data_IF_840973004540
#
_entry.id   IF_840973004540
#
_cell.length_a   1.000
_cell.length_b   1.000
_cell.length_c   1.000
_cell.angle_alpha   90.00
_cell.angle_beta   90.00
_cell.angle_gamma   90.00
#
_symmetry.space_group_name_H-M   'P 1'
#
loop_
_entity.id
_entity.type
_entity.pdbx_description
1 polymer ?
#
# COMPACT_ATOMS: atom_id res chain seq x y z
N UNK A 1 0.50 -19.91 25.82
CA UNK A 1 1.28 -19.91 24.88
C UNK A 1 1.76 -18.54 24.35
N UNK A 2 2.97 -18.32 23.87
CA UNK A 2 3.62 -17.08 24.00
C UNK A 2 2.72 -16.35 22.65
N UNK A 3 2.28 -15.03 22.69
CA UNK A 3 1.87 -14.35 22.02
C UNK A 3 2.63 -13.09 20.76
N UNK A 4 4.09 -14.01 21.05
CA UNK A 4 5.34 -12.96 20.90
C UNK A 4 5.49 -13.37 19.03
N UNK A 5 5.03 -14.29 18.28
CA UNK A 5 5.57 -14.80 17.18
C UNK A 5 4.88 -14.04 16.06
N UNK A 6 3.46 -13.85 16.26
CA UNK A 6 2.31 -12.79 15.25
C UNK A 6 3.08 -11.44 15.15
N UNK A 7 3.28 -10.76 16.51
CA UNK A 7 3.62 -9.53 16.57
C UNK A 7 5.50 -9.23 15.67
N UNK A 8 6.19 -10.26 15.81
CA UNK A 8 7.58 -10.79 15.25
C UNK A 8 7.04 -10.59 13.43
N UNK A 9 6.15 -11.33 13.16
CA UNK A 9 5.59 -11.77 11.97
C UNK A 9 4.78 -10.61 11.29
N UNK A 10 4.19 -10.07 11.72
CA UNK A 10 3.84 -8.26 11.20
C UNK A 10 4.79 -7.45 10.85
N UNK A 11 5.46 -7.32 11.75
CA UNK A 11 6.61 -6.59 11.73
C UNK A 11 7.43 -7.11 10.27
N UNK A 12 7.60 -8.16 10.02
CA UNK A 12 8.72 -8.64 8.82
C UNK A 12 7.85 -8.49 7.40
N UNK A 13 6.30 -8.61 7.67
CA UNK A 13 5.31 -9.28 6.72
C UNK A 13 5.18 -7.36 6.15
N UNK A 14 5.23 -6.69 6.75
CA UNK A 14 5.28 -5.12 7.01
C UNK A 14 6.22 -4.12 6.85
N UNK A 15 7.34 -4.58 7.05
CA UNK A 15 8.51 -3.52 6.96
C UNK A 15 9.81 -4.15 5.86
N UNK A 16 9.54 -5.10 5.04
CA UNK A 16 10.45 -5.59 3.84
C UNK A 16 9.74 -5.35 2.77
N UNK A 17 8.61 -4.88 2.59
CA UNK A 17 8.03 -4.01 1.29
C UNK A 17 8.63 -2.91 1.38
N UNK A 18 8.50 -1.99 2.90
CA UNK A 18 8.66 -0.65 3.44
C UNK A 18 10.11 -0.52 2.35
N UNK A 19 11.01 -0.97 3.01
CA UNK A 19 12.24 -1.22 2.55
C UNK A 19 12.56 -1.57 1.40
N UNK A 20 12.09 -2.65 0.88
CA UNK A 20 12.51 -2.77 -0.26
C UNK A 20 11.85 -1.76 -1.64
N UNK A 21 10.32 -0.93 -1.03
CA UNK A 21 10.10 0.61 -1.97
C UNK A 21 10.88 1.46 -1.67
N UNK A 22 11.03 1.45 -0.54
CA UNK A 22 11.98 3.01 -0.20
C UNK A 22 13.41 2.90 -0.62
N UNK A 23 13.95 1.52 -0.96
CA UNK A 23 15.02 0.92 -1.42
C UNK A 23 15.48 1.51 -2.64
N UNK A 24 13.68 1.56 -3.14
CA UNK A 24 13.67 1.29 -4.61
C UNK A 24 13.48 3.08 -5.45
N UNK A 25 12.79 3.30 -4.43
CA UNK A 25 12.68 5.08 -5.02
C UNK A 25 14.28 5.73 -4.87
N UNK A 26 14.93 5.34 -3.47
CA UNK A 26 16.05 5.91 -3.49
C UNK A 26 16.87 5.18 -4.80
N UNK A 27 16.97 4.27 -5.58
CA UNK A 27 17.87 3.52 -6.36
C UNK A 27 16.82 4.46 -7.46
N UNK A 28 16.16 4.95 -7.98
CA UNK A 28 15.32 4.82 -9.32
C UNK A 28 15.64 6.57 -9.79
N UNK A 29 16.13 7.34 -8.77
CA UNK A 29 16.89 8.55 -9.16
C UNK A 29 17.93 8.09 -9.59
N UNK A 30 17.85 8.36 -10.95
CA UNK A 30 18.69 8.87 -11.98
C UNK A 30 19.95 9.74 -10.75
N UNK A 31 21.11 9.55 -10.65
CA UNK A 31 21.85 10.59 -10.43
C UNK A 31 21.79 11.74 -10.79
N UNK A 32 21.04 12.45 -10.76
CA UNK A 32 21.39 13.96 -11.14
C UNK A 32 22.71 14.15 -11.37
N UNK A 33 23.55 14.98 -12.31
CA UNK A 33 24.98 14.77 -12.38
C UNK A 33 24.80 15.88 -10.85
N UNK A 34 25.56 15.39 -10.04
CA UNK A 34 25.80 15.88 -8.56
C UNK A 34 26.87 17.32 -9.51
N UNK A 35 26.43 18.19 -9.07
CA UNK A 35 27.81 19.54 -9.30
C UNK A 35 29.12 18.93 -8.57
N UNK A 36 30.04 19.27 -9.53
CA UNK A 36 31.07 18.36 -8.52
C UNK A 36 31.67 19.27 -7.46
N UNK A 37 31.05 20.00 -7.07
CA UNK A 37 31.34 20.70 -5.63
C UNK A 37 30.01 21.58 -4.69
N UNK A 38 29.05 20.50 -4.44
CA UNK A 38 28.55 20.79 -3.69
C UNK A 38 28.93 21.86 -2.44
N UNK A 39 28.78 23.17 -2.07
CA UNK A 39 29.08 23.81 -0.87
C UNK A 39 28.64 23.97 0.07
N UNK A 40 29.24 23.39 1.72
CA UNK A 40 28.58 23.40 2.93
C UNK A 40 27.31 24.00 3.05
N UNK A 41 27.26 25.10 2.55
CA UNK A 41 26.28 26.13 2.77
C UNK A 41 25.14 25.32 1.82
N UNK A 42 24.91 25.11 0.76
CA UNK A 42 24.09 24.51 -0.17
C UNK A 42 23.52 23.34 0.43
N UNK A 43 24.68 22.39 1.44
CA UNK A 43 23.60 21.01 1.89
C UNK A 43 23.46 21.73 3.60
N UNK A 44 23.94 22.97 4.31
CA UNK A 44 22.86 23.16 5.03
C UNK A 44 21.70 23.90 4.55
N UNK A 45 21.48 24.23 3.65
CA UNK A 45 20.43 24.84 2.83
C UNK A 45 19.20 23.39 2.68
N UNK A 46 19.74 22.47 2.09
CA UNK A 46 19.12 21.29 1.38
C UNK A 46 18.43 20.40 3.05
N UNK A 47 19.61 20.29 4.00
CA UNK A 47 19.17 19.73 5.23
C UNK A 47 17.98 20.62 6.01
N UNK A 48 18.25 21.97 5.79
CA UNK A 48 17.14 22.79 6.35
C UNK A 48 15.78 22.77 5.81
N UNK A 49 15.80 22.55 4.49
CA UNK A 49 14.54 22.04 3.52
C UNK A 49 13.92 20.81 4.05
N UNK A 50 14.77 19.98 3.95
CA UNK A 50 14.12 18.46 4.21
C UNK A 50 13.78 18.67 6.08
N UNK A 51 14.32 19.27 6.61
CA UNK A 51 13.41 19.26 8.16
C UNK A 51 11.95 20.04 8.34
N UNK A 52 11.50 20.85 7.56
CA UNK A 52 10.81 21.50 7.32
C UNK A 52 9.67 20.18 6.39
N UNK A 53 10.03 19.57 5.38
CA UNK A 53 9.53 18.41 4.33
C UNK A 53 8.72 17.22 5.92
N UNK A 54 9.44 16.86 6.97
CA UNK A 54 9.83 16.19 7.62
C UNK A 54 8.77 16.75 8.84
N UNK A 55 8.77 18.15 9.14
CA UNK A 55 7.48 18.23 9.82
C UNK A 55 6.15 18.33 9.16
N UNK A 56 6.38 18.74 7.98
CA UNK A 56 5.10 18.99 7.38
C UNK A 56 4.45 17.68 7.14
N UNK A 57 4.78 16.46 6.89
CA UNK A 57 5.03 15.13 6.76
C UNK A 57 4.52 14.32 8.35
N UNK A 58 4.96 15.05 9.51
CA UNK A 58 4.31 14.55 10.89
C UNK A 58 3.15 15.91 11.18
N UNK A 59 2.73 16.85 10.75
CA UNK A 59 1.29 17.17 10.78
C UNK A 59 0.26 16.91 9.59
N UNK A 60 0.52 16.20 8.79
CA UNK A 60 -0.11 15.26 7.65
C UNK A 60 -0.08 14.29 8.17
N UNK A 61 0.22 13.39 9.21
CA UNK A 61 0.30 12.18 9.43
C UNK A 61 -0.86 12.12 10.83
N UNK A 62 -0.16 13.62 11.46
CA UNK A 62 -1.43 13.54 12.52
C UNK A 62 -2.57 13.96 12.31
N UNK A 63 -2.96 14.78 11.10
CA UNK A 63 -4.32 14.60 10.39
C UNK A 63 -4.76 13.52 9.47
N UNK A 64 -4.16 12.35 9.44
CA UNK A 64 -4.20 11.08 9.05
C UNK A 64 -4.63 10.22 9.95
N UNK A 65 -3.70 10.02 11.43
CA UNK A 65 -4.23 9.79 12.62
C UNK A 65 -6.21 10.60 12.74
N UNK A 66 -6.25 11.65 12.94
CA UNK A 66 -6.91 11.96 13.14
C UNK A 66 -8.04 12.23 12.60
N UNK A 67 -8.14 11.57 10.87
CA UNK A 67 -9.17 10.61 9.84
C UNK A 67 -9.57 9.49 10.06
N UNK A 68 -8.21 8.28 10.18
CA UNK A 68 -8.43 7.27 11.04
C UNK A 68 -9.79 6.67 11.86
N UNK A 69 -9.62 8.11 13.35
CA UNK A 69 -10.35 7.89 14.33
C UNK A 69 -11.75 8.08 13.99
N UNK A 70 -11.73 9.08 12.64
CA UNK A 70 -13.26 8.73 12.18
C UNK A 70 -14.07 7.56 11.65
N UNK A 71 -13.72 6.61 11.03
CA UNK A 71 -13.74 5.29 11.25
C UNK A 71 -14.31 4.64 11.86
N UNK A 72 -13.80 4.61 13.42
CA UNK A 72 -13.45 3.96 14.51
C UNK A 72 -14.44 4.92 15.62
N UNK A 73 -15.07 5.92 15.07
CA UNK A 73 -16.36 6.98 15.97
C UNK A 73 -16.92 6.58 17.33
N UNK A 74 -17.25 5.08 17.57
CA UNK A 74 -17.90 4.78 18.78
C UNK A 74 -16.59 3.79 19.13
N UNK A 75 -15.29 3.73 19.01
CA UNK A 75 -14.56 3.10 19.81
C UNK A 75 -13.41 3.88 20.26
N UNK A 76 -13.22 3.56 21.41
CA UNK A 76 -11.97 4.39 22.20
C UNK A 76 -10.76 3.65 21.95
N UNK A 77 -9.84 4.08 20.56
CA UNK A 77 -8.69 3.43 20.39
C UNK A 77 -7.79 3.28 21.19
N UNK A 78 -7.73 4.01 21.97
CA UNK A 78 -6.40 3.91 22.89
C UNK A 78 -6.61 2.89 23.99
N UNK A 79 -7.84 2.57 24.63
CA UNK A 79 -8.22 1.33 25.38
C UNK A 79 -8.10 0.17 24.80
N UNK A 80 -9.00 0.39 23.31
CA UNK A 80 -8.97 -1.32 22.38
C UNK A 80 -6.93 -1.36 22.29
N UNK A 81 -6.09 -0.58 21.81
CA UNK A 81 -4.90 -1.05 21.64
C UNK A 81 -4.18 -1.15 22.97
N UNK A 82 -4.30 -0.47 24.10
CA UNK A 82 -3.35 -0.30 24.90
C UNK A 82 -4.00 -1.13 26.27
N UNK A 83 -5.05 -0.91 26.04
CA UNK A 83 -5.39 -1.52 27.95
C UNK A 83 -6.29 -3.11 27.05
N UNK A 84 -6.99 -3.47 26.36
CA UNK A 84 -7.57 -4.23 25.90
C UNK A 84 -6.94 -5.14 24.96
N UNK A 85 -5.65 -4.78 24.96
CA UNK A 85 -4.70 -5.64 24.00
C UNK A 85 -5.42 -6.23 22.06
N UNK A 86 -5.85 -5.73 21.98
CA UNK A 86 -6.97 -5.81 20.29
C UNK A 86 -5.81 -5.92 19.14
N UNK A 87 -5.14 -7.47 19.33
CA UNK A 87 -4.44 -7.10 18.12
C UNK A 87 -5.06 -7.35 16.56
N UNK A 88 -5.86 -7.12 16.27
CA UNK A 88 -6.65 -7.17 15.27
C UNK A 88 -6.77 -5.61 14.87
N UNK A 89 -7.23 -4.64 15.57
CA UNK A 89 -6.91 -3.39 15.46
C UNK A 89 -5.82 -2.90 15.43
N UNK A 90 -4.98 -3.79 16.03
CA UNK A 90 -3.48 -3.27 16.23
C UNK A 90 -2.45 -3.44 14.63
N UNK A 91 -2.92 -4.51 14.04
CA UNK A 91 -2.43 -4.56 12.86
C UNK A 91 -3.83 -3.75 11.85
N UNK A 92 -4.44 -3.57 12.26
CA UNK A 92 -5.38 -2.52 11.24
C UNK A 92 -4.43 -1.42 10.84
N UNK A 93 -4.15 -1.11 12.21
CA UNK A 93 -4.12 0.62 12.41
C UNK A 93 -3.01 0.64 12.27
N UNK A 94 -2.07 -0.22 12.61
CA UNK A 94 -0.72 -0.02 11.75
C UNK A 94 -0.38 -0.39 10.16
N UNK A 95 -1.45 -0.92 9.73
CA UNK A 95 -1.35 -1.43 8.45
C UNK A 95 -1.76 -0.02 7.54
N UNK A 96 -2.67 0.85 8.10
CA UNK A 96 -3.28 2.56 7.85
C UNK A 96 -1.86 3.29 7.96
N UNK A 97 -0.97 3.20 9.06
CA UNK A 97 -0.14 4.13 9.06
C UNK A 97 0.84 3.72 8.31
N UNK A 98 1.10 2.81 8.24
CA UNK A 98 2.41 2.08 6.67
C UNK A 98 1.70 2.74 5.79
N UNK A 99 0.43 2.17 5.35
CA UNK A 99 -0.22 2.73 3.72
C UNK A 99 0.30 4.29 4.01
N UNK A 100 -0.25 5.37 4.71
CA UNK A 100 -0.03 6.46 4.71
C UNK A 100 1.43 7.19 4.68
N UNK A 101 2.31 6.30 5.22
CA UNK A 101 3.65 6.52 5.32
C UNK A 101 4.22 6.65 3.69
N UNK A 102 3.86 5.57 3.03
CA UNK A 102 3.99 4.75 1.74
C UNK A 102 3.48 5.95 1.00
N UNK A 103 2.45 6.57 0.60
CA UNK A 103 1.75 7.09 0.02
C UNK A 103 2.03 8.86 0.37
N UNK A 104 2.53 9.31 1.47
CA UNK A 104 3.40 10.50 1.42
C UNK A 104 4.85 10.42 0.98
N UNK A 105 5.30 9.69 0.66
CA UNK A 105 6.95 9.27 0.05
C UNK A 105 6.33 9.83 -1.63
N UNK A 106 5.63 9.89 -2.04
CA UNK A 106 5.41 10.08 -3.63
C UNK A 106 5.13 11.63 -4.03
N UNK A 107 4.48 12.56 -2.55
CA UNK A 107 4.18 13.86 -2.65
C UNK A 107 5.62 14.56 -2.12
N UNK A 108 6.31 13.66 -1.67
CA UNK A 108 7.50 13.97 -1.15
C UNK A 108 9.06 14.12 -2.22
N UNK A 109 8.99 13.13 -2.47
CA UNK A 109 10.02 12.50 -3.60
C UNK A 109 10.12 13.21 -4.95
N UNK A 110 9.22 14.05 -5.05
CA UNK A 110 8.63 14.86 -6.90
C UNK A 110 9.67 16.06 -6.87
N UNK A 111 10.01 16.49 -8.19
CA UNK A 111 11.05 17.22 -8.54
C UNK A 111 10.99 18.82 -7.61
N UNK A 112 11.71 19.14 -6.92
CA UNK A 112 11.67 20.96 -6.20
C UNK A 112 11.42 21.27 -7.17
N UNK A 113 10.73 22.27 -7.06
CA UNK A 113 9.64 23.85 -7.29
C UNK A 113 10.11 25.08 -6.49
N UNK A 114 11.07 24.96 -5.61
CA UNK A 114 11.09 25.64 -4.48
C UNK A 114 10.42 25.55 -3.30
N UNK A 115 11.33 25.65 -2.19
CA UNK A 115 9.87 25.81 -0.71
C UNK A 115 8.95 26.00 -0.83
N UNK A 116 8.29 27.24 -1.31
CA UNK A 116 7.02 27.45 -1.09
C UNK A 116 6.04 27.05 -1.60
N UNK A 117 6.40 26.61 -2.97
CA UNK A 117 5.51 25.74 -4.12
C UNK A 117 5.17 24.22 -3.48
N UNK A 118 6.60 23.43 -3.09
CA UNK A 118 6.67 22.66 -2.30
C UNK A 118 5.93 22.00 -0.98
N UNK A 119 5.82 22.92 -0.08
CA UNK A 119 4.68 22.74 0.96
C UNK A 119 3.41 22.96 0.56
N UNK A 120 2.98 23.72 -0.44
CA UNK A 120 1.62 23.61 -1.14
C UNK A 120 1.31 22.38 -1.54
N UNK A 121 2.11 21.68 -2.14
CA UNK A 121 1.97 20.55 -3.43
C UNK A 121 1.98 19.46 -2.50
N UNK A 122 3.03 19.56 -1.52
CA UNK A 122 2.79 18.44 -0.78
C UNK A 122 1.57 18.04 0.11
N UNK A 123 1.33 19.48 0.93
CA UNK A 123 0.20 19.37 1.51
C UNK A 123 -1.36 18.71 0.88
N UNK A 124 -1.59 19.74 -0.27
CA UNK A 124 -2.37 19.32 -1.46
C UNK A 124 -2.72 17.81 -1.21
N UNK A 125 -1.51 17.13 -1.84
CA UNK A 125 -1.30 15.68 -2.28
C UNK A 125 -1.64 14.45 -0.98
N UNK A 126 -0.68 15.28 0.13
CA UNK A 126 -1.03 14.66 1.70
C UNK A 126 -2.17 14.56 2.20
N UNK A 127 -2.92 15.59 1.70
CA UNK A 127 -4.70 15.69 2.42
C UNK A 127 -5.31 14.67 1.29
N UNK A 128 -5.18 14.55 -0.07
CA UNK A 128 -4.94 13.88 -0.93
C UNK A 128 -5.61 12.39 -0.26
N UNK A 129 -4.33 12.35 -0.55
CA UNK A 129 -3.88 10.49 0.19
C UNK A 129 -4.84 10.02 1.22
N UNK A 130 -4.80 10.78 2.14
CA UNK A 130 -5.58 10.80 3.05
C UNK A 130 -6.92 10.55 2.97
N UNK A 131 -7.34 11.19 1.95
CA UNK A 131 -8.89 11.03 1.79
C UNK A 131 -9.53 10.11 0.93
N UNK A 132 -8.37 9.80 0.07
CA UNK A 132 -8.78 8.68 -0.71
C UNK A 132 -7.89 7.05 0.55
N UNK A 133 -7.41 6.90 0.85
CA UNK A 133 -7.10 6.03 2.04
C UNK A 133 -8.33 6.05 2.43
N UNK A 134 -9.00 6.68 3.11
CA UNK A 134 -10.20 6.47 3.71
C UNK A 134 -11.39 5.95 3.06
N UNK A 135 -11.47 6.38 1.94
CA UNK A 135 -12.26 5.92 0.76
C UNK A 135 -11.88 4.74 0.08
N UNK A 136 -10.61 3.94 0.32
CA UNK A 136 -9.80 2.79 -0.16
C UNK A 136 -10.69 2.10 0.92
N UNK A 137 -10.56 2.10 2.38
CA UNK A 137 -11.42 1.46 3.67
C UNK A 137 -12.45 1.21 3.43
N UNK A 138 -13.40 2.25 2.85
CA UNK A 138 -14.78 1.65 2.52
C UNK A 138 -14.87 1.10 1.57
N UNK A 139 -14.20 1.25 0.73
CA UNK A 139 -14.09 0.04 -0.83
C UNK A 139 -13.77 -0.83 -0.26
N UNK A 140 -13.30 -1.24 0.79
CA UNK A 140 -12.51 -2.48 1.69
C UNK A 140 -14.01 -3.56 2.20
N UNK A 141 -14.69 -2.40 3.11
CA UNK A 141 -16.00 -2.90 4.03
C UNK A 141 -17.37 -3.28 2.70
N UNK A 142 -16.97 -2.15 1.85
CA UNK A 142 -18.57 -2.54 1.13
C UNK A 142 -18.47 -3.37 -0.39
N UNK A 143 -17.18 -3.95 -0.95
CA UNK A 143 -16.75 -4.58 -2.01
C UNK A 143 -15.79 -5.88 -2.06
N UNK A 144 -14.44 -5.22 -1.53
CA UNK A 144 -13.61 -6.54 -0.94
C UNK A 144 -14.56 -7.63 0.04
N UNK A 145 -15.19 -6.82 0.80
CA UNK A 145 -15.80 -7.55 2.21
C UNK A 145 -17.23 -7.33 2.42
N UNK A 146 -18.14 -7.47 1.17
CA UNK A 146 -19.65 -7.16 1.64
C UNK A 146 -20.32 -7.81 2.32
N UNK A 147 -19.46 -8.83 2.92
CA UNK A 147 -20.39 -9.98 3.76
C UNK A 147 -20.39 -9.58 5.46
N UNK A 148 -19.36 -8.27 5.53
CA UNK A 148 -18.80 -8.48 7.01
C UNK A 148 -18.94 -6.56 7.40
N UNK A 149 -19.24 -6.17 8.76
CA UNK A 149 -18.93 -5.08 9.26
C UNK A 149 -17.64 -5.31 10.04
N UNK A 150 -16.89 -4.89 9.42
CA UNK A 150 -14.87 -4.49 9.86
C UNK A 150 -14.64 -4.16 10.87
N UNK A 151 -15.33 -2.81 11.33
CA UNK A 151 -15.72 -2.50 12.78
C UNK A 151 -15.99 -3.29 13.94
N UNK A 152 -16.88 -3.78 13.36
CA UNK A 152 -17.21 -5.12 14.14
C UNK A 152 -16.17 -6.54 14.28
N UNK A 153 -16.04 -6.49 13.17
CA UNK A 153 -15.10 -7.92 13.36
C UNK A 153 -13.81 -7.44 14.30
N UNK A 154 -13.27 -6.34 13.93
CA UNK A 154 -11.71 -5.84 14.05
C UNK A 154 -11.83 -5.96 15.14
N UNK A 155 -12.79 -5.09 16.17
CA UNK A 155 -12.87 -3.91 17.10
C UNK A 155 -13.53 -5.45 18.62
N UNK A 156 -15.04 -6.06 18.28
CA UNK A 156 -16.00 -6.64 19.01
C UNK A 156 -15.17 -8.33 18.82
N UNK A 157 -15.13 -8.92 17.80
CA UNK A 157 -14.81 -10.25 17.63
C UNK A 157 -13.37 -10.17 17.31
N UNK A 158 -12.54 -9.25 17.47
CA UNK A 158 -11.04 -9.16 17.42
C UNK A 158 -10.42 -9.94 16.39
N UNK A 159 -11.25 -10.84 15.02
CA UNK A 159 -11.00 -11.58 13.97
C UNK A 159 -9.48 -10.76 13.45
N UNK A 160 -8.56 -11.30 13.34
CA UNK A 160 -7.00 -11.21 12.95
C UNK A 160 -7.34 -11.23 11.58
N UNK A 161 -7.88 -12.30 11.03
CA UNK A 161 -7.65 -12.59 9.71
C UNK A 161 -8.23 -11.48 8.79
N UNK A 162 -9.45 -10.65 9.31
CA UNK A 162 -9.68 -9.25 8.75
C UNK A 162 -8.54 -8.32 9.22
N UNK A 163 -8.26 -8.22 10.21
CA UNK A 163 -7.55 -7.10 10.49
C UNK A 163 -6.16 -7.47 9.55
N UNK A 164 -5.70 -8.30 9.17
CA UNK A 164 -4.58 -8.26 7.92
C UNK A 164 -5.07 -7.96 6.71
N UNK A 165 -6.09 -8.53 6.67
CA UNK A 165 -6.91 -7.92 5.13
C UNK A 165 -6.93 -6.71 5.21
N UNK A 166 -7.47 -6.12 6.17
CA UNK A 166 -7.41 -4.36 6.11
C UNK A 166 -5.85 -3.76 6.26
N UNK A 167 -5.32 -4.25 6.68
CA UNK A 167 -3.81 -3.49 6.74
C UNK A 167 -3.22 -4.11 5.12
N UNK A 168 -3.36 -5.20 4.33
CA UNK A 168 -3.26 -5.22 3.22
C UNK A 168 -3.58 -4.30 2.21
N UNK A 169 -4.59 -4.23 2.13
CA UNK A 169 -5.68 -3.18 1.10
C UNK A 169 -4.98 -1.17 2.01
N UNK A 170 -4.78 -1.10 3.35
CA UNK A 170 -3.94 -0.02 3.03
C UNK A 170 -2.45 -0.18 2.77
N UNK A 171 -1.66 -1.39 2.84
CA UNK A 171 -0.43 -0.87 2.19
C UNK A 171 -0.74 -0.99 0.84
N UNK A 172 -1.21 -1.47 0.18
CA UNK A 172 -1.73 -1.40 -1.43
C UNK A 172 -2.16 -0.47 -1.92
N UNK A 173 -3.13 0.22 -1.35
CA UNK A 173 -3.49 1.80 -1.45
C UNK A 173 -1.98 2.48 -1.38
N UNK A 174 -1.47 2.75 -0.62
CA UNK A 174 -0.35 3.43 -0.24
C UNK A 174 0.45 3.52 -1.24
N UNK A 175 0.84 2.14 -1.83
CA UNK A 175 1.73 1.70 -3.12
C UNK A 175 1.76 2.48 -4.34
N UNK A 176 -0.38 2.54 -4.23
CA UNK A 176 -0.90 3.18 -5.52
C UNK A 176 -0.60 4.64 -5.71
N UNK A 177 -1.05 5.21 -4.34
CA UNK A 177 -1.45 6.58 -4.47
C UNK A 177 0.11 7.01 -4.74
N UNK A 178 1.53 6.63 -3.89
CA UNK A 178 2.61 6.59 -4.10
C UNK A 178 2.68 6.98 -5.46
N UNK A 179 2.32 5.83 -6.29
CA UNK A 179 3.12 5.96 -7.56
C UNK A 179 2.42 7.06 -8.76
N UNK A 180 0.73 7.16 -8.16
CA UNK A 180 0.05 7.99 -8.80
C UNK A 180 0.09 9.61 -8.33
N UNK A 181 1.11 10.08 -7.43
CA UNK A 181 1.69 11.15 -6.88
C UNK A 181 3.01 11.53 -7.57
N UNK A 182 3.80 10.63 -7.78
CA UNK A 182 5.60 10.72 -8.06
C UNK A 182 5.29 11.20 -9.44
N UNK A 183 4.71 10.36 -10.38
CA UNK A 183 4.62 10.73 -12.09
C UNK A 183 4.63 12.34 -12.19
N UNK A 184 5.50 12.77 -13.00
CA UNK A 184 5.23 13.99 -13.52
C UNK A 184 4.21 13.95 -14.19
N UNK A 185 3.16 15.16 -14.27
CA UNK A 185 1.70 15.30 -14.76
C UNK A 185 2.06 15.62 -16.19
N UNK A 186 2.78 15.46 -16.62
CA UNK A 186 2.85 15.29 -18.41
C UNK A 186 2.60 16.23 -18.79
N UNK A 187 3.20 17.60 -19.50
CA UNK A 187 3.14 18.49 -19.99
C UNK A 187 2.05 19.47 -19.27
N UNK A 188 2.59 19.81 -18.07
CA UNK A 188 2.16 21.00 -17.48
C UNK A 188 2.82 21.99 -18.45
N UNK A 189 1.43 22.89 -19.44
CA UNK A 189 2.66 24.16 -20.06
C UNK A 189 3.45 24.67 -19.68
N UNK A 190 4.78 25.03 -19.16
CA UNK A 190 6.24 25.55 -18.93
C UNK A 190 5.42 26.84 -18.49
N UNK A 191 4.17 27.47 -18.82
CA UNK A 191 3.66 28.89 -18.75
C UNK A 191 2.50 28.57 -17.65
N UNK A 192 1.35 27.51 -17.43
CA UNK A 192 0.50 27.37 -16.72
C UNK A 192 0.85 27.85 -15.24
N UNK A 193 -0.11 28.30 -14.82
CA UNK A 193 0.30 28.83 -12.82
C UNK A 193 0.17 27.39 -12.04
N UNK A 194 0.85 27.36 -11.01
CA UNK A 194 1.49 25.75 -10.19
C UNK A 194 -0.07 25.65 -9.44
N UNK A 195 -1.40 26.51 -9.19
CA UNK A 195 -2.75 25.89 -9.59
C UNK A 195 -3.29 24.93 -10.42
N UNK A 196 -2.93 25.59 -11.86
CA UNK A 196 -3.33 25.17 -12.91
C UNK A 196 -2.63 23.36 -13.19
N UNK A 197 -1.37 23.50 -12.85
CA UNK A 197 -0.59 21.80 -12.78
C UNK A 197 -1.10 21.19 -11.69
N UNK A 198 -1.08 21.64 -10.53
CA UNK A 198 -1.60 20.57 -9.13
C UNK A 198 -2.98 20.35 -9.84
N UNK A 199 -3.97 20.82 -10.11
CA UNK A 199 -5.06 20.65 -10.56
C UNK A 199 -5.02 19.87 -11.81
N UNK A 200 -4.50 19.51 -12.51
CA UNK A 200 -4.10 18.36 -13.62
C UNK A 200 -3.58 17.31 -13.59
N UNK A 201 -2.71 16.72 -11.81
CA UNK A 201 -1.97 16.38 -11.28
C UNK A 201 -2.88 15.50 -11.02
N UNK A 202 -3.67 16.32 -9.73
CA UNK A 202 -4.85 15.68 -8.94
C UNK A 202 -5.96 14.86 -9.88
N UNK A 203 -6.16 15.25 -11.06
CA UNK A 203 -7.18 14.51 -12.13
C UNK A 203 -6.53 13.12 -12.30
N UNK A 204 -5.57 13.84 -12.72
CA UNK A 204 -4.75 11.95 -13.53
C UNK A 204 -4.34 11.07 -11.85
N UNK A 205 -4.00 11.36 -11.16
CA UNK A 205 -4.02 10.74 -9.95
C UNK A 205 -5.16 10.23 -9.52
N UNK A 206 -6.60 10.81 -9.55
CA UNK A 206 -7.97 9.89 -9.59
C UNK A 206 -8.13 9.25 -9.95
N UNK A 207 -7.85 9.57 -11.36
CA UNK A 207 -8.07 8.21 -12.78
C UNK A 207 -7.12 7.44 -12.52
N UNK A 208 -6.00 7.56 -12.02
CA UNK A 208 -5.50 6.02 -11.96
C UNK A 208 -5.66 5.33 -10.41
N UNK A 209 -6.01 6.19 -9.33
CA UNK A 209 -6.30 5.46 -8.02
C UNK A 209 -7.65 4.97 -8.32
N UNK A 210 -8.99 5.36 -8.84
CA UNK A 210 -10.11 4.70 -9.70
C UNK A 210 -9.97 3.52 -10.07
N UNK A 211 -8.88 3.35 -11.00
CA UNK A 211 -8.90 2.12 -12.08
C UNK A 211 -7.94 1.26 -11.10
N UNK A 212 -7.40 1.31 -10.49
CA UNK A 212 -6.76 0.96 -9.50
C UNK A 212 -7.44 0.13 -8.95
N UNK A 213 -8.59 0.48 -7.74
CA UNK A 213 -9.45 0.10 -6.90
C UNK A 213 -10.27 -1.00 -8.27
N UNK A 214 -10.53 -0.78 -9.28
CA UNK A 214 -11.44 -1.54 -10.00
C UNK A 214 -10.68 -3.21 -10.55
N UNK A 215 -9.22 -2.79 -10.31
CA UNK A 215 -7.99 -3.71 -10.72
C UNK A 215 -7.85 -4.63 -9.35
N UNK A 216 -7.99 -4.00 -8.34
CA UNK A 216 -7.60 -4.45 -7.39
C UNK A 216 -8.86 -5.34 -6.46
N UNK A 217 -9.66 -5.09 -7.08
CA UNK A 217 -11.37 -5.39 -6.85
C UNK A 217 -11.60 -6.63 -7.88
N UNK A 218 -11.07 -6.79 -8.65
CA UNK A 218 -11.07 -7.77 -9.81
C UNK A 218 -9.91 -8.65 -9.38
N UNK A 219 -8.99 -8.49 -8.94
CA UNK A 219 -7.94 -9.49 -8.12
C UNK A 219 -8.37 -10.08 -6.98
N UNK A 220 -9.20 -9.54 -6.37
CA UNK A 220 -9.27 -9.86 -4.57
C UNK A 220 -10.59 -11.08 -5.08
N UNK A 221 -11.26 -10.52 -6.32
CA UNK A 221 -12.12 -11.73 -6.91
C UNK A 221 -12.24 -12.73 -7.28
N UNK A 222 -10.35 -12.86 -8.44
CA UNK A 222 -10.38 -13.84 -9.14
C UNK A 222 -9.30 -14.72 -7.63
N UNK A 223 -8.61 -14.18 -6.97
CA UNK A 223 -7.92 -15.12 -5.20
C UNK A 223 -8.97 -15.78 -5.03
N UNK A 224 -10.48 -15.25 -4.90
CA UNK A 224 -11.47 -16.30 -4.25
C UNK A 224 -11.90 -17.12 -5.11
N UNK A 225 -12.10 -17.21 -6.35
CA UNK A 225 -11.49 -17.94 -7.55
C UNK A 225 -10.78 -19.24 -7.85
N UNK A 226 -9.64 -18.83 -7.29
CA UNK A 226 -8.52 -19.83 -7.24
C UNK A 226 -7.98 -20.49 -6.14
N UNK A 227 -8.52 -20.05 -5.69
CA UNK A 227 -8.17 -20.68 -4.07
C UNK A 227 -9.14 -22.19 -4.32
N UNK A 228 -8.75 -22.80 -3.35
CA UNK A 228 -9.10 -24.25 -3.25
C UNK A 228 -10.51 -24.30 -1.94
N UNK A 229 -10.42 -22.80 -0.93
CA UNK A 229 -11.31 -22.87 0.21
C UNK A 229 -11.85 -21.91 -0.17
N UNK A 230 -13.59 -22.02 0.64
CA UNK A 230 -14.21 -20.73 0.42
C UNK A 230 -13.66 -19.73 1.69
N UNK A 231 -13.17 -18.87 0.99
CA UNK A 231 -12.16 -17.94 1.74
C UNK A 231 -12.60 -16.79 2.88
N UNK A 232 -14.32 -16.47 2.20
CA UNK A 232 -15.03 -15.33 3.25
C UNK A 232 -15.47 -16.07 4.31
N UNK A 233 -15.87 -18.01 4.26
CA UNK A 233 -16.34 -18.66 5.57
C UNK A 233 -15.29 -18.85 6.56
N UNK A 234 -13.84 -19.02 5.90
CA UNK A 234 -12.30 -18.63 7.01
C UNK A 234 -11.71 -17.65 7.39
N UNK A 235 -12.66 -16.59 6.68
CA UNK A 235 -12.47 -15.61 7.52
C UNK A 235 -13.24 -15.12 8.68
N UNK A 236 -14.42 -15.46 8.31
CA UNK A 236 -15.96 -15.78 9.46
C UNK A 236 -15.29 -16.03 10.86
N UNK A 237 -14.25 -17.77 10.64
CA UNK A 237 -13.97 -18.42 11.85
C UNK A 237 -12.22 -18.02 12.21
N UNK A 238 -12.32 -16.64 11.91
CA UNK A 238 -11.34 -15.80 12.66
C UNK A 238 -9.72 -16.62 12.12
N UNK A 239 -9.68 -16.75 10.91
CA UNK A 239 -8.72 -17.66 9.82
C UNK A 239 -7.83 -16.55 10.09
N UNK A 240 -6.64 -16.54 11.17
CA UNK A 240 -5.65 -15.58 10.73
C UNK A 240 -4.57 -15.97 9.41
N UNK A 241 -3.94 -17.33 8.75
CA UNK A 241 -3.50 -17.71 8.31
C UNK A 241 -4.24 -17.32 6.83
N UNK A 242 -5.32 -17.55 6.70
CA UNK A 242 -5.84 -17.18 5.23
C UNK A 242 -6.59 -15.91 5.40
N UNK A 243 -6.31 -15.03 6.30
CA UNK A 243 -5.99 -13.40 6.10
C UNK A 243 -4.91 -12.64 5.84
N UNK A 244 -4.05 -13.66 6.33
CA UNK A 244 -2.52 -12.82 6.25
C UNK A 244 -2.33 -13.40 4.80
N UNK A 245 -2.25 -14.36 4.30
CA UNK A 245 -1.88 -14.98 2.83
C UNK A 245 -2.79 -13.51 2.28
N UNK A 246 -3.86 -13.67 2.05
CA UNK A 246 -4.50 -12.48 1.05
C UNK A 246 -4.33 -11.14 1.10
N UNK A 247 -3.73 -10.62 2.51
CA UNK A 247 -2.88 -9.50 2.56
C UNK A 247 -1.49 -9.53 1.87
N UNK A 248 -0.84 -10.69 1.90
CA UNK A 248 0.51 -10.58 0.97
C UNK A 248 -0.51 -10.41 -0.63
N UNK A 249 -1.02 -11.07 -0.94
CA UNK A 249 -2.01 -10.74 -2.25
C UNK A 249 -2.02 -9.56 -2.28
N UNK A 250 -2.84 -9.13 -1.72
CA UNK A 250 -3.30 -7.86 -2.01
C UNK A 250 -2.29 -6.75 -2.15
N UNK A 251 -0.98 -6.83 -1.65
CA UNK A 251 0.14 -5.98 -1.34
C UNK A 251 1.13 -6.40 -2.85
N UNK A 252 1.34 -7.52 -3.08
CA UNK A 252 1.92 -8.30 -3.87
C UNK A 252 0.97 -6.96 -5.49
N UNK A 253 -0.24 -7.22 -5.47
CA UNK A 253 -0.84 -6.90 -6.43
C UNK A 253 -0.81 -5.31 -6.76
N UNK A 254 -0.90 -4.51 -5.34
CA UNK A 254 -1.08 -3.33 -5.44
C UNK A 254 0.66 -2.75 -5.61
N UNK A 255 1.27 -3.61 -5.49
CA UNK A 255 2.74 -3.12 -6.22
C UNK A 255 2.79 -3.27 -7.64
N UNK A 256 2.63 -4.37 -8.58
CA UNK A 256 1.86 -4.29 -9.59
C UNK A 256 1.68 -3.42 -10.29
N UNK A 257 0.08 -3.02 -9.97
CA UNK A 257 -0.65 -1.79 -10.48
C UNK A 257 0.31 -0.50 -10.06
N UNK A 258 0.84 -0.41 -8.96
CA UNK A 258 1.86 0.96 -8.65
C UNK A 258 2.66 1.24 -9.65
N UNK A 259 3.76 0.08 -10.49
CA UNK A 259 4.51 0.17 -11.18
C UNK A 259 4.05 0.59 -12.83
N UNK A 260 2.63 -0.09 -12.60
CA UNK A 260 1.92 0.43 -14.00
C UNK A 260 1.55 1.47 -14.25
N UNK A 261 0.95 2.47 -12.75
CA UNK A 261 1.08 3.93 -12.55
C UNK A 261 1.90 4.18 -13.16
N UNK A 262 3.23 4.13 -12.97
CA UNK A 262 4.61 4.88 -12.75
C UNK A 262 5.12 5.20 -14.13
N UNK A 263 5.75 6.36 -13.81
CA UNK A 263 6.57 7.04 -15.08
C UNK A 263 5.69 7.92 -15.69
N UNK A 264 6.49 8.96 -16.70
CA UNK A 264 5.41 10.18 -17.31
C UNK A 264 3.89 10.33 -17.68
N UNK A 265 3.00 10.93 -17.35
CA UNK A 265 1.91 10.76 -17.68
C UNK A 265 2.18 12.06 -19.69
N UNK A 266 1.92 10.78 -20.51
CA UNK A 266 2.33 11.37 -21.99
C UNK A 266 1.05 11.42 -22.74
N UNK A 267 -0.24 11.48 -21.84
CA UNK A 267 -1.45 11.89 -23.24
C UNK A 267 -2.36 10.58 -22.15
N UNK A 268 -3.63 10.65 -22.40
CA UNK A 268 -4.29 9.60 -22.08
C UNK A 268 -4.73 8.54 -22.67
N UNK A 269 -4.61 8.50 -24.20
CA UNK A 269 -4.75 7.03 -24.66
C UNK A 269 -2.92 6.50 -24.35
N UNK A 270 -2.43 6.88 -24.65
CA UNK A 270 -0.76 5.97 -24.18
C UNK A 270 -0.88 5.55 -23.06
N UNK A 271 -1.02 6.53 -21.62
CA UNK A 271 -1.11 6.36 -20.14
C UNK A 271 -2.05 4.80 -19.97
N UNK A 272 -3.46 5.14 -20.46
CA UNK A 272 -4.19 3.94 -20.29
C UNK A 272 -3.59 2.68 -20.81
N UNK A 273 -3.28 3.40 -22.32
CA UNK A 273 -2.46 1.72 -23.25
C UNK A 273 -2.02 0.94 -22.33
N UNK A 274 -0.80 1.80 -21.67
CA UNK A 274 0.46 1.46 -21.18
C UNK A 274 -0.13 0.93 -19.71
N UNK A 275 -1.18 1.76 -18.85
CA UNK A 275 -1.60 0.67 -17.84
C UNK A 275 -2.13 -0.45 -18.31
N UNK A 276 -3.05 -1.03 -19.03
CA UNK A 276 -3.47 -2.13 -19.51
C UNK A 276 -2.54 -3.01 -19.39
N UNK A 277 -1.75 -2.92 -20.21
CA UNK A 277 -0.56 -4.03 -20.89
C UNK A 277 0.48 -4.17 -19.65
N UNK A 278 0.31 -3.19 -18.63
CA UNK A 278 2.06 -3.29 -17.87
C UNK A 278 0.60 -4.43 -16.43
N UNK A 279 -0.20 -3.60 -16.17
CA UNK A 279 -1.03 -4.93 -15.30
C UNK A 279 -1.52 -6.02 -15.67
N UNK A 280 -1.98 -6.38 -17.16
CA UNK A 280 -2.21 -7.57 -17.67
C UNK A 280 -0.79 -8.45 -17.48
N UNK A 281 0.25 -7.90 -17.89
CA UNK A 281 1.63 -8.76 -17.99
C UNK A 281 1.83 -9.07 -16.45
N UNK A 282 1.78 -8.28 -15.44
CA UNK A 282 2.22 -7.98 -14.34
C UNK A 282 1.63 -9.31 -13.29
N UNK A 283 -0.09 -9.72 -13.83
CA UNK A 283 -0.66 -10.62 -13.15
C UNK A 283 -0.44 -11.85 -13.70
N UNK A 284 -0.06 -11.72 -15.17
CA UNK A 284 0.34 -13.59 -15.58
C UNK A 284 2.09 -13.65 -15.07
N UNK A 285 2.66 -12.58 -14.87
CA UNK A 285 4.18 -12.81 -14.45
C UNK A 285 3.49 -13.57 -12.47
N UNK A 286 3.03 -12.00 -11.76
CA UNK A 286 2.72 -12.74 -10.50
C UNK A 286 2.20 -14.23 -10.22
N UNK A 287 1.19 -14.89 -11.43
CA UNK A 287 0.72 -16.07 -11.19
C UNK A 287 1.92 -16.69 -11.22
N UNK A 288 2.81 -16.76 -12.64
CA UNK A 288 4.13 -17.32 -12.60
C UNK A 288 4.73 -17.78 -11.80
N UNK A 289 5.50 -16.80 -11.35
CA UNK A 289 7.04 -16.41 -10.18
C UNK A 289 5.96 -17.17 -8.84
N UNK A 290 4.87 -16.36 -8.81
CA UNK A 290 3.96 -17.21 -7.49
C UNK A 290 4.01 -18.27 -7.06
N UNK A 291 3.22 -18.99 -8.66
CA UNK A 291 3.84 -20.75 -8.67
C UNK A 291 5.06 -20.97 -8.59
N UNK A 292 5.99 -20.56 -8.90
CA UNK A 292 7.55 -20.93 -9.33
C UNK A 292 7.69 -21.02 -7.92
N UNK A 293 7.99 -20.13 -7.10
CA UNK A 293 7.72 -19.80 -5.26
C UNK A 293 7.38 -20.81 -4.59
N UNK A 294 6.25 -20.85 -4.73
CA UNK A 294 5.63 -22.20 -3.98
C UNK A 294 6.10 -23.34 -4.26
N UNK A 295 6.27 -23.96 -5.39
CA UNK A 295 7.12 -24.91 -5.57
C UNK A 295 8.87 -25.01 -5.04
N UNK A 296 9.66 -23.63 -4.82
CA UNK A 296 10.56 -23.72 -4.07
C UNK A 296 11.00 -23.62 -2.38
N UNK A 297 9.48 -23.24 -2.16
CA UNK A 297 9.55 -22.72 -0.90
C UNK A 297 8.94 -23.71 0.02
N UNK A 298 8.07 -24.61 -0.61
CA UNK A 298 7.31 -25.51 0.16
C UNK A 298 7.09 -26.91 -0.93
N UNK A 299 8.20 -27.47 -0.83
CA UNK A 299 7.76 -28.17 -1.84
C UNK A 299 7.35 -29.93 -1.35
N UNK A 300 6.15 -30.41 -2.09
CA UNK A 300 4.74 -30.91 -1.65
C UNK A 300 4.25 -30.85 -1.05
N UNK A 301 4.32 -29.82 -0.31
CA UNK A 301 3.28 -28.83 0.54
C UNK A 301 2.10 -28.13 -0.07
N UNK A 302 0.98 -28.60 0.35
CA UNK A 302 -0.39 -27.57 -0.20
C UNK A 302 -0.48 -26.52 1.21
N UNK A 303 -0.23 -25.19 0.68
CA UNK A 303 -0.21 -24.21 1.60
C UNK A 303 -1.52 -23.91 1.95
N UNK A 304 -2.52 -24.44 0.75
CA UNK A 304 -3.93 -23.97 1.17
C UNK A 304 -4.53 -24.96 1.94
N UNK A 305 -3.91 -26.48 2.33
CA UNK A 305 -4.53 -27.43 3.32
C UNK A 305 -4.30 -27.32 4.33
N UNK A 306 -2.77 -26.50 4.99
CA UNK A 306 -2.06 -26.05 5.76
C UNK A 306 -2.69 -24.92 6.12
N UNK A 307 -3.46 -23.67 5.68
CA UNK A 307 -4.32 -23.23 6.23
C UNK A 307 -5.30 -23.12 6.45
N UNK A 308 -6.28 -24.14 6.04
CA UNK A 308 -6.99 -24.52 6.17
C UNK A 308 -7.53 -26.28 7.09
N UNK A 309 -7.02 -26.18 8.02
CA UNK A 309 -6.84 -27.23 9.00
C UNK A 309 -7.75 -26.65 10.20
N UNK A 310 -8.10 -27.72 11.05
CA UNK A 310 -8.77 -27.62 12.57
C UNK A 310 -7.85 -26.55 13.17
N UNK A 311 -6.59 -26.00 13.36
CA UNK A 311 -6.01 -25.28 13.41
C UNK A 311 -4.71 -24.80 12.48
N UNK A 312 -4.87 -23.55 12.08
CA UNK A 312 -4.66 -22.89 11.23
C UNK A 312 -3.20 -22.51 10.81
N UNK A 313 -2.59 -23.37 10.11
CA UNK A 313 -1.02 -23.12 10.06
C UNK A 313 -0.42 -21.24 9.77
N UNK A 314 -0.14 -20.26 10.34
CA UNK A 314 0.28 -19.42 10.44
C UNK A 314 1.41 -18.91 9.56
N UNK A 315 2.43 -20.10 9.53
CA UNK A 315 3.64 -20.22 9.29
C UNK A 315 3.39 -20.15 7.76
N UNK A 316 2.37 -21.15 7.30
CA UNK A 316 1.42 -21.35 5.91
C UNK A 316 1.09 -20.02 4.57
N UNK A 317 0.53 -19.40 5.83
CA UNK A 317 -0.08 -18.29 5.73
C UNK A 317 1.04 -16.83 5.31
N UNK A 318 2.01 -16.83 6.36
CA UNK A 318 3.18 -16.17 6.00
C UNK A 318 3.95 -16.54 4.64
N UNK A 319 4.11 -17.74 4.14
CA UNK A 319 4.79 -18.36 3.04
C UNK A 319 4.35 -18.25 2.03
N UNK A 320 3.02 -18.49 1.87
CA UNK A 320 1.90 -17.84 0.53
C UNK A 320 2.20 -16.25 0.42
N UNK A 321 1.62 -15.50 1.56
CA UNK A 321 2.05 -13.71 1.40
C UNK A 321 3.48 -13.32 1.04
N UNK A 322 4.34 -14.07 1.47
CA UNK A 322 5.52 -13.69 0.68
C UNK A 322 5.89 -14.19 -0.44
N UNK A 323 5.40 -15.38 -0.92
CA UNK A 323 5.16 -15.67 -2.42
C UNK A 323 4.75 -14.52 -3.27
N UNK A 324 3.77 -14.03 -2.63
CA UNK A 324 2.79 -12.83 -3.45
C UNK A 324 4.21 -11.21 -3.78
N UNK A 325 4.57 -11.05 -2.42
CA UNK A 325 5.03 -10.03 -2.48
C UNK A 325 6.44 -10.13 -2.88
N UNK A 326 7.19 -11.24 -2.99
CA UNK A 326 8.73 -11.73 -3.60
C UNK A 326 8.59 -11.59 -4.50
N UNK A 327 7.56 -12.35 -5.39
CA UNK A 327 7.20 -12.54 -6.71
C UNK A 327 7.01 -11.04 -7.07
N UNK A 328 6.26 -10.09 -6.71
CA UNK A 328 5.76 -8.79 -7.12
C UNK A 328 7.24 -8.07 -7.52
N UNK A 329 8.08 -7.93 -5.89
CA UNK A 329 9.13 -7.19 -5.79
C UNK A 329 10.33 -7.75 -7.13
N UNK A 330 10.03 -9.01 -7.26
CA UNK A 330 11.08 -9.46 -8.53
C UNK A 330 10.67 -9.07 -9.80
N UNK A 331 9.66 -9.25 -10.09
CA UNK A 331 8.56 -8.41 -11.34
C UNK A 331 9.15 -7.16 -11.05
N UNK A 332 8.81 -6.02 -10.15
CA UNK A 332 9.29 -4.74 -10.53
C UNK A 332 10.54 -4.82 -10.91
N UNK A 333 11.66 -5.08 -9.94
CA UNK A 333 12.72 -4.68 -10.45
C UNK A 333 13.30 -5.49 -12.12
N UNK A 334 12.49 -5.78 -12.16
CA UNK A 334 12.76 -6.09 -13.89
C UNK A 334 12.29 -5.68 -15.09
N UNK A 335 11.09 -4.70 -14.19
CA UNK A 335 10.84 -3.65 -15.00
C UNK A 335 11.36 -2.29 -14.88
#
# INVERSE_FOLDING_TARGET
>A
MSKRPVFLSVVLLVAFPVFAGLGFALSAQTPAQQPATVSLADNLYLIGESFIYILEAFVLFWIAKLAYSTVYRRVDLNAELFTRDNQALAISTVGYYFGILIAFGGAISGESQGLSTDIVTIGIYGLSAIALMLLASFMCEKILLPSFNNTKEVVEDRNLGVGFVEAGVYIANGLIILRATEGDTGGADPTASTLTAVASGMLVMLVFWLLAQVVLVIAGRLYEVVTSYNFLEELERDNAAVGLAFAGALIGIGNIISVAIGGDFTGWTESLTLFAVDVSFGFVMLFVVHKMTDILLAPGVKLADEQTQEHPNIGAGLLEAFGYVGASVLIVWTF
#
